data_IF_933383487437
#
_entry.id   IF_933383487437
#
_cell.length_a   1.000
_cell.length_b   1.000
_cell.length_c   1.000
_cell.angle_alpha   90.00
_cell.angle_beta   90.00
_cell.angle_gamma   90.00
#
_symmetry.space_group_name_H-M   'P 1'
#
loop_
_entity.id
_entity.type
_entity.pdbx_description
1 polymer ?
#
# COMPACT_ATOMS: atom_id res chain seq x y z
N UNK A 1 10.31 39.88 49.96
CA UNK A 1 8.62 40.83 49.55
C UNK A 1 7.81 39.92 49.29
N UNK A 2 6.66 39.64 49.97
CA UNK A 2 5.67 38.68 50.31
C UNK A 2 4.71 39.03 49.25
N UNK A 3 4.14 37.60 48.42
CA UNK A 3 3.16 37.48 48.03
C UNK A 3 1.85 37.51 48.50
N UNK A 4 0.47 37.35 48.24
CA UNK A 4 -0.63 37.17 49.12
C UNK A 4 -1.14 36.02 48.07
N UNK A 5 -1.48 34.85 48.83
CA UNK A 5 -2.43 33.86 48.17
C UNK A 5 -3.67 34.19 48.46
N UNK A 6 -4.66 34.31 47.37
CA UNK A 6 -5.96 34.62 47.35
C UNK A 6 -7.04 33.19 47.27
N UNK A 7 -7.26 32.30 48.36
CA UNK A 7 -8.34 31.54 48.36
C UNK A 7 -9.39 31.85 48.23
N UNK A 8 -10.11 31.00 47.06
CA UNK A 8 -11.55 31.41 46.77
C UNK A 8 -11.85 30.18 46.55
N UNK A 9 -12.63 29.58 47.58
CA UNK A 9 -13.51 28.66 47.56
C UNK A 9 -14.92 29.07 47.15
N UNK A 10 -15.71 28.42 45.71
CA UNK A 10 -17.08 28.53 45.52
C UNK A 10 -17.11 27.41 45.11
N UNK A 11 -17.81 26.73 45.65
CA UNK A 11 -19.00 25.39 45.63
C UNK A 11 -20.28 26.30 44.78
N UNK A 12 -20.40 26.57 43.87
CA UNK A 12 -21.81 26.57 42.81
C UNK A 12 -22.01 25.18 42.67
N UNK A 13 -22.99 24.38 43.21
CA UNK A 13 -24.18 23.49 42.95
C UNK A 13 -24.67 23.74 41.60
N UNK A 14 -24.27 23.12 40.98
CA UNK A 14 -25.33 23.11 39.74
C UNK A 14 -25.76 22.09 39.55
N UNK A 15 -27.47 22.33 39.29
CA UNK A 15 -28.51 20.80 38.94
C UNK A 15 -28.05 20.55 37.81
N UNK A 16 -28.10 19.00 38.11
CA UNK A 16 -27.67 17.82 36.92
C UNK A 16 -29.48 18.05 36.24
N UNK A 17 -29.25 18.44 34.61
CA UNK A 17 -30.64 18.30 33.86
C UNK A 17 -30.70 16.82 34.31
N UNK A 18 -31.30 16.05 34.79
CA UNK A 18 -31.80 14.54 34.77
C UNK A 18 -33.13 14.45 33.20
N UNK A 19 -32.18 14.54 31.77
CA UNK A 19 -32.56 13.95 31.00
C UNK A 19 -32.32 12.40 30.27
N UNK A 20 -32.99 11.79 31.19
CA UNK A 20 -32.94 10.25 31.02
C UNK A 20 -33.52 10.69 29.46
N UNK A 21 -32.47 10.23 28.57
CA UNK A 21 -32.60 10.15 27.13
C UNK A 21 -32.69 8.66 27.37
N UNK A 22 -33.95 7.79 26.61
CA UNK A 22 -33.76 6.40 26.80
C UNK A 22 -32.69 5.63 26.14
N UNK A 23 -32.02 4.66 27.40
CA UNK A 23 -30.84 3.67 26.94
C UNK A 23 -31.32 3.13 25.12
N UNK A 24 -32.81 3.36 25.07
CA UNK A 24 -32.72 2.02 23.55
C UNK A 24 -32.58 3.17 22.55
N UNK A 25 -32.73 4.32 22.00
CA UNK A 25 -32.52 5.13 21.31
C UNK A 25 -30.51 5.26 21.03
N UNK A 26 -30.00 5.04 22.17
CA UNK A 26 -28.36 5.10 21.96
C UNK A 26 -28.11 3.65 21.11
N UNK A 27 -28.96 2.40 21.19
CA UNK A 27 -28.28 1.16 21.26
C UNK A 27 -28.62 1.20 19.46
N UNK A 28 -30.41 1.74 19.30
CA UNK A 28 -30.13 1.73 18.02
C UNK A 28 -29.35 2.86 17.10
N UNK A 29 -29.11 3.38 17.46
CA UNK A 29 -28.28 4.50 16.43
C UNK A 29 -26.81 3.99 16.83
N UNK A 30 -26.27 2.95 17.70
CA UNK A 30 -24.96 2.66 17.02
C UNK A 30 -24.87 1.43 16.28
N UNK A 31 -26.00 0.23 16.28
CA UNK A 31 -26.31 -0.63 15.05
C UNK A 31 -26.56 0.13 14.02
N UNK A 32 -26.81 1.02 13.31
CA UNK A 32 -27.33 1.38 12.51
C UNK A 32 -26.01 2.32 11.91
N UNK A 33 -25.14 2.86 12.60
CA UNK A 33 -24.03 3.28 12.40
C UNK A 33 -22.62 2.37 12.41
N UNK A 34 -22.77 1.36 13.05
CA UNK A 34 -22.33 -0.05 12.29
C UNK A 34 -22.54 -0.77 11.22
N UNK A 35 -23.61 -0.98 11.08
CA UNK A 35 -24.21 -1.61 10.00
C UNK A 35 -23.75 -0.64 8.95
N UNK A 36 -23.60 0.70 8.53
CA UNK A 36 -23.52 1.37 7.51
C UNK A 36 -21.83 1.67 7.49
N UNK A 37 -20.90 1.24 8.50
CA UNK A 37 -19.48 0.96 8.36
C UNK A 37 -19.10 -0.28 7.95
N UNK A 38 -19.52 -1.42 8.19
CA UNK A 38 -19.45 -2.31 7.58
C UNK A 38 -19.97 -3.02 6.05
N UNK A 39 -20.94 -1.95 6.02
CA UNK A 39 -21.37 -1.72 4.72
C UNK A 39 -20.20 -0.89 3.49
N UNK A 40 -19.76 0.09 4.41
CA UNK A 40 -18.80 0.98 3.34
C UNK A 40 -17.09 -0.03 3.05
N UNK A 41 -16.79 -0.81 4.49
CA UNK A 41 -15.66 -1.63 4.19
C UNK A 41 -15.79 -2.99 3.03
N UNK A 42 -17.05 -3.29 3.62
CA UNK A 42 -17.00 -4.25 2.36
C UNK A 42 -17.42 -3.43 0.82
N UNK A 43 -17.37 -2.55 0.59
CA UNK A 43 -18.20 -1.58 -0.60
C UNK A 43 -16.49 -1.43 -1.15
N UNK A 44 -15.95 -0.74 -0.24
CA UNK A 44 -14.14 -0.72 -1.09
C UNK A 44 -13.41 -2.14 -1.28
N UNK A 45 -13.78 -3.06 -0.06
CA UNK A 45 -12.75 -4.23 -0.59
C UNK A 45 -13.24 -4.53 -1.81
N UNK A 46 -14.90 -4.41 -2.10
CA UNK A 46 -15.31 -5.03 -3.87
C UNK A 46 -14.46 -3.68 -4.58
N UNK A 47 -14.33 -2.86 -4.44
CA UNK A 47 -13.86 -1.80 -5.62
C UNK A 47 -12.10 -2.31 -5.53
N UNK A 48 -11.51 -2.50 -4.33
CA UNK A 48 -9.86 -3.01 -4.26
C UNK A 48 -10.07 -4.09 -5.05
N UNK A 49 -11.24 -4.87 -4.98
CA UNK A 49 -10.75 -6.58 -5.76
C UNK A 49 -10.79 -6.15 -7.41
N UNK A 50 -11.80 -5.15 -7.62
CA UNK A 50 -12.44 -5.24 -9.23
C UNK A 50 -11.02 -4.25 -9.51
N UNK A 51 -10.25 -3.55 -9.19
CA UNK A 51 -9.21 -2.61 -9.13
C UNK A 51 -7.93 -4.27 -9.28
N UNK A 52 -7.77 -4.48 -8.84
CA UNK A 52 -7.05 -5.66 -8.66
C UNK A 52 -6.74 -6.33 -9.69
N UNK A 53 -7.84 -7.03 -9.82
CA UNK A 53 -8.28 -7.52 -11.52
C UNK A 53 -7.93 -6.98 -12.83
N UNK A 54 -8.09 -5.71 -12.94
CA UNK A 54 -8.05 -4.71 -14.02
C UNK A 54 -6.42 -4.61 -13.84
N UNK A 55 -5.84 -4.53 -12.73
CA UNK A 55 -4.71 -4.23 -12.94
C UNK A 55 -3.68 -5.54 -13.30
N UNK A 56 -4.39 -6.91 -13.17
CA UNK A 56 -3.53 -7.54 -13.36
C UNK A 56 -3.85 -8.27 -15.09
N UNK A 57 -5.12 -7.58 -15.54
CA UNK A 57 -5.47 -7.80 -16.62
C UNK A 57 -4.80 -7.13 -17.75
N UNK A 58 -4.26 -5.49 -17.03
CA UNK A 58 -3.58 -4.76 -18.18
C UNK A 58 -1.59 -5.35 -17.84
N UNK A 59 -1.51 -5.90 -17.03
CA UNK A 59 -0.16 -5.97 -17.14
C UNK A 59 0.15 -7.50 -17.32
N UNK A 60 -0.77 -7.98 -17.65
CA UNK A 60 -1.02 -9.77 -18.23
C UNK A 60 -0.31 -9.11 -19.95
N UNK A 61 -1.85 -8.40 -20.45
CA UNK A 61 -1.65 -7.96 -21.73
C UNK A 61 -0.25 -7.00 -22.16
N UNK A 62 0.03 -6.05 -21.15
CA UNK A 62 1.50 -5.23 -21.55
C UNK A 62 2.71 -6.31 -21.41
N UNK A 63 2.80 -7.40 -20.75
CA UNK A 63 3.86 -8.13 -20.60
C UNK A 63 3.50 -9.63 -22.01
N UNK A 64 2.98 -9.87 -22.49
CA UNK A 64 2.11 -9.90 -23.87
C UNK A 64 3.01 -9.74 -24.65
N UNK A 65 2.92 -8.60 -25.02
CA UNK A 65 3.11 -7.23 -26.23
C UNK A 65 4.59 -6.88 -26.01
N UNK A 66 5.26 -7.15 -24.73
CA UNK A 66 6.65 -6.42 -24.11
C UNK A 66 7.40 -7.31 -25.74
N UNK A 67 8.35 -6.58 -26.60
CA UNK A 67 9.17 -7.34 -27.02
C UNK A 67 10.45 -7.43 -25.91
N UNK A 68 11.07 -8.64 -26.35
CA UNK A 68 12.50 -9.20 -25.65
C UNK A 68 13.28 -8.13 -25.31
N UNK A 69 14.08 -8.10 -24.23
CA UNK A 69 14.93 -6.88 -24.27
C UNK A 69 16.22 -7.11 -25.23
N UNK A 70 16.52 -5.81 -25.18
CA UNK A 70 17.87 -5.88 -26.22
C UNK A 70 18.95 -6.24 -25.51
N UNK A 71 20.02 -6.99 -26.30
CA UNK A 71 21.60 -7.32 -25.66
C UNK A 71 21.98 -6.33 -24.92
N UNK A 72 23.04 -6.61 -23.86
CA UNK A 72 23.66 -5.52 -23.19
C UNK A 72 25.22 -6.16 -23.67
N UNK A 73 25.11 -6.91 -24.99
CA UNK A 73 26.70 -7.61 -25.18
C UNK A 73 26.68 -7.46 -26.90
N UNK A 74 28.26 -6.73 -27.71
CA UNK A 74 27.88 -6.66 -29.22
C UNK A 74 29.11 -7.14 -28.89
N UNK A 75 29.82 -7.92 -30.20
CA UNK A 75 30.90 -8.10 -30.86
C UNK A 75 31.74 -6.96 -31.77
N UNK A 76 32.82 -6.62 -31.83
CA UNK A 76 33.51 -5.50 -32.16
C UNK A 76 34.50 -6.62 -32.74
N UNK A 77 34.98 -6.14 -34.12
CA UNK A 77 36.28 -5.95 -34.76
C UNK A 77 37.31 -5.59 -33.67
N UNK A 78 38.62 -6.04 -33.29
CA UNK A 78 39.77 -5.50 -32.39
C UNK A 78 40.46 -5.86 -33.18
N UNK A 79 41.62 -4.72 -33.93
CA UNK A 79 42.90 -5.03 -34.27
C UNK A 79 44.09 -4.86 -33.21
N UNK A 80 44.71 -6.20 -33.21
CA UNK A 80 46.07 -6.11 -32.54
C UNK A 80 47.00 -5.54 -32.94
N UNK A 81 48.12 -5.62 -31.90
CA UNK A 81 49.47 -4.87 -32.13
C UNK A 81 50.31 -5.39 -33.39
N UNK A 82 49.90 -6.33 -33.88
CA UNK A 82 50.54 -7.27 -35.09
C UNK A 82 49.58 -6.88 -36.37
N UNK A 83 48.58 -6.35 -35.84
CA UNK A 83 47.43 -5.94 -37.22
C UNK A 83 46.68 -6.80 -37.39
N UNK A 84 46.58 -8.19 -36.83
CA UNK A 84 45.35 -9.27 -36.90
C UNK A 84 44.33 -8.51 -36.35
N UNK A 85 43.28 -9.03 -36.77
CA UNK A 85 42.19 -8.64 -36.48
C UNK A 85 41.33 -10.24 -35.90
N UNK A 86 40.41 -9.55 -34.78
CA UNK A 86 40.08 -10.57 -33.88
C UNK A 86 38.28 -10.07 -33.47
N UNK A 87 37.91 -11.10 -33.37
CA UNK A 87 36.40 -10.54 -32.79
C UNK A 87 36.22 -10.66 -31.05
N UNK A 88 35.68 -9.56 -30.26
CA UNK A 88 35.98 -9.67 -29.22
C UNK A 88 34.37 -9.38 -28.55
N UNK A 89 33.63 -9.96 -27.98
CA UNK A 89 32.73 -9.37 -26.88
C UNK A 89 32.97 -8.41 -26.01
N UNK A 90 32.05 -7.13 -26.10
CA UNK A 90 32.45 -5.99 -25.47
C UNK A 90 30.78 -6.23 -24.49
N UNK A 91 30.61 -7.09 -23.01
CA UNK A 91 29.54 -6.56 -22.14
C UNK A 91 29.53 -5.77 -21.31
N UNK A 92 28.20 -5.16 -20.53
CA UNK A 92 27.79 -4.42 -20.21
C UNK A 92 27.12 -5.18 -19.34
N UNK A 93 27.45 -5.39 -17.70
CA UNK A 93 26.36 -5.63 -16.68
C UNK A 93 24.70 -5.46 -16.42
N UNK A 94 24.90 -4.52 -16.68
CA UNK A 94 23.40 -3.52 -16.60
C UNK A 94 22.92 -2.66 -17.45
N UNK A 95 21.96 -2.51 -17.88
CA UNK A 95 22.04 -0.97 -18.55
C UNK A 95 22.01 0.50 -17.80
N UNK A 96 22.58 0.16 -16.51
CA UNK A 96 22.90 1.71 -15.84
C UNK A 96 24.49 1.49 -16.30
N UNK A 97 25.33 0.30 -16.06
CA UNK A 97 26.84 0.48 -17.06
C UNK A 97 26.59 0.82 -18.27
N UNK A 98 25.63 0.44 -18.82
CA UNK A 98 26.03 1.01 -20.29
C UNK A 98 25.55 2.27 -20.71
N UNK A 99 24.80 3.24 -19.49
CA UNK A 99 24.62 4.69 -19.81
C UNK A 99 25.12 5.21 -18.90
N UNK A 100 26.22 4.21 -17.69
CA UNK A 100 27.20 5.10 -17.01
C UNK A 100 28.68 5.72 -17.47
N UNK A 101 28.96 6.20 -16.67
CA UNK A 101 30.53 6.89 -17.00
C UNK A 101 31.67 5.58 -17.40
N UNK A 102 32.40 5.50 -18.56
CA UNK A 102 33.38 4.78 -18.77
C UNK A 102 34.49 4.13 -17.60
N UNK A 103 34.31 3.21 -17.48
CA UNK A 103 34.94 2.35 -16.33
C UNK A 103 36.67 1.99 -16.61
N UNK A 104 36.94 2.40 -18.27
CA UNK A 104 38.18 2.04 -19.17
C UNK A 104 38.55 3.26 -19.69
N UNK A 105 38.22 4.76 -19.03
CA UNK A 105 38.56 5.67 -19.31
C UNK A 105 40.33 5.73 -19.18
N UNK A 106 40.73 6.09 -20.31
CA UNK A 106 42.50 6.28 -20.49
C UNK A 106 43.06 4.57 -20.65
N UNK A 107 42.33 4.05 -21.18
CA UNK A 107 42.73 2.78 -21.59
C UNK A 107 43.01 2.36 -23.34
N UNK A 108 43.09 1.66 -23.51
CA UNK A 108 43.17 1.09 -24.95
C UNK A 108 41.81 0.23 -25.07
N UNK A 109 40.89 -0.05 -24.44
CA UNK A 109 39.79 -0.05 -24.39
C UNK A 109 38.77 0.51 -24.98
N UNK A 110 39.37 1.92 -23.87
CA UNK A 110 37.93 3.03 -23.72
C UNK A 110 36.98 3.06 -24.84
N UNK A 111 38.05 2.80 -26.61
CA UNK A 111 37.46 3.23 -27.75
C UNK A 111 36.45 2.07 -28.02
N UNK A 112 36.50 0.97 -27.99
CA UNK A 112 35.63 -0.13 -28.03
C UNK A 112 34.40 0.02 -27.34
N UNK A 113 34.95 0.30 -25.90
CA UNK A 113 33.14 0.06 -24.63
C UNK A 113 32.62 1.56 -25.68
N UNK A 114 33.31 2.88 -25.99
CA UNK A 114 32.38 4.27 -26.91
C UNK A 114 31.75 3.69 -27.75
N UNK A 115 32.70 2.66 -28.90
CA UNK A 115 31.65 1.39 -30.04
C UNK A 115 30.47 1.11 -29.39
N UNK A 116 30.68 0.22 -28.93
CA UNK A 116 30.43 -1.02 -27.87
C UNK A 116 28.65 -0.22 -27.56
N UNK A 117 28.76 0.96 -26.63
CA UNK A 117 27.73 2.29 -26.32
C UNK A 117 26.68 3.03 -27.79
N UNK A 118 27.74 3.33 -28.57
CA UNK A 118 27.60 3.75 -30.15
C UNK A 118 26.28 2.61 -30.46
N UNK A 119 26.35 1.55 -30.44
CA UNK A 119 25.75 0.48 -31.09
C UNK A 119 24.53 0.34 -30.13
N UNK A 120 24.77 -0.08 -28.55
CA UNK A 120 23.41 -0.53 -27.60
C UNK A 120 22.97 0.39 -27.28
N UNK A 121 22.80 1.54 -27.14
CA UNK A 121 21.97 2.36 -26.59
C UNK A 121 20.93 2.99 -27.24
N UNK A 122 21.11 3.35 -28.63
CA UNK A 122 19.68 3.11 -29.40
C UNK A 122 19.04 2.11 -29.21
N UNK A 123 19.36 0.64 -29.52
CA UNK A 123 18.65 -0.23 -29.25
C UNK A 123 18.11 -0.46 -27.95
N UNK A 124 18.57 0.05 -26.63
CA UNK A 124 17.94 0.30 -25.38
C UNK A 124 16.74 2.08 -25.64
N UNK A 125 17.16 2.77 -25.91
CA UNK A 125 16.32 3.77 -26.39
C UNK A 125 14.88 3.38 -27.04
N UNK A 126 15.44 2.86 -28.21
CA UNK A 126 14.09 2.13 -28.87
C UNK A 126 13.16 1.19 -27.85
N UNK A 127 13.48 0.51 -27.75
CA UNK A 127 13.03 -0.86 -26.45
C UNK A 127 12.30 -0.24 -25.31
N UNK A 128 12.80 1.31 -25.03
CA UNK A 128 11.91 1.53 -23.70
C UNK A 128 11.17 2.35 -24.52
N UNK A 129 11.40 3.61 -25.83
CA UNK A 129 9.97 4.21 -26.29
C UNK A 129 8.86 2.62 -26.64
N UNK A 130 9.34 1.70 -26.91
CA UNK A 130 8.09 1.03 -27.47
C UNK A 130 7.40 0.32 -26.10
N UNK A 131 7.96 0.15 -24.41
CA UNK A 131 7.77 0.15 -23.16
C UNK A 131 7.06 0.90 -22.70
N UNK A 132 7.17 2.36 -23.15
CA UNK A 132 6.19 3.78 -22.59
C UNK A 132 5.03 3.22 -23.66
N UNK A 133 4.72 3.11 -24.99
CA UNK A 133 4.23 2.93 -26.13
C UNK A 133 3.15 1.77 -25.63
N UNK A 134 3.47 0.87 -24.84
CA UNK A 134 2.77 -0.51 -24.41
C UNK A 134 2.33 -0.15 -23.11
N UNK A 135 2.86 0.55 -22.35
CA UNK A 135 2.28 1.00 -20.75
C UNK A 135 1.17 1.77 -21.30
N UNK A 136 0.79 2.73 -22.61
CA UNK A 136 0.07 3.49 -22.31
C UNK A 136 -0.53 2.95 -22.91
N UNK A 137 -0.54 2.26 -24.35
CA UNK A 137 -1.38 1.14 -25.14
C UNK A 137 -2.61 -0.04 -24.07
N UNK A 138 -2.26 0.04 -22.61
CA UNK A 138 -3.19 -1.12 -22.12
C UNK A 138 -3.15 -0.51 -20.41
N UNK A 139 -2.94 0.87 -20.43
CA UNK A 139 -3.31 1.86 -19.68
C UNK A 139 -2.77 1.36 -18.23
N UNK A 140 -1.37 0.98 -17.87
CA UNK A 140 -1.01 0.08 -17.23
C UNK A 140 -0.68 1.51 -15.73
N UNK A 141 -0.45 2.59 -15.86
CA UNK A 141 -0.31 3.57 -15.65
C UNK A 141 -1.73 4.00 -14.79
N UNK A 142 -2.77 3.96 -15.42
CA UNK A 142 -4.15 4.69 -14.94
C UNK A 142 -4.58 3.13 -14.12
N UNK A 143 -4.35 1.56 -14.16
CA UNK A 143 -5.01 0.79 -13.71
C UNK A 143 -4.37 0.90 -12.62
N UNK A 144 -2.94 1.00 -12.37
CA UNK A 144 -1.82 0.93 -11.07
C UNK A 144 -2.71 2.31 -9.99
N UNK A 145 -2.43 3.37 -10.74
CA UNK A 145 -3.33 4.44 -9.88
C UNK A 145 -4.41 4.21 -9.64
N UNK A 146 -5.45 3.80 -9.98
CA UNK A 146 -6.54 3.30 -9.73
C UNK A 146 -6.58 2.09 -8.15
N UNK A 147 -5.85 0.93 -8.54
CA UNK A 147 -5.48 0.36 -7.64
C UNK A 147 -4.60 0.93 -6.04
N UNK A 148 -3.84 1.66 -6.38
CA UNK A 148 -3.51 2.40 -4.98
C UNK A 148 -4.15 3.22 -4.75
N UNK A 149 -5.60 3.69 -5.47
CA UNK A 149 -6.59 4.67 -4.91
C UNK A 149 -7.64 4.05 -4.04
N UNK A 150 -7.84 2.80 -4.58
CA UNK A 150 -9.08 1.58 -4.22
C UNK A 150 -8.34 0.67 -2.42
N UNK A 151 -7.03 0.56 -2.89
CA UNK A 151 -6.28 0.32 -1.64
C UNK A 151 -6.57 1.52 -0.63
N UNK A 152 -5.90 2.88 -0.79
CA UNK A 152 -5.89 3.53 0.55
C UNK A 152 -7.25 3.69 0.77
N UNK A 153 -8.62 3.85 -0.07
CA UNK A 153 -10.27 3.89 0.62
C UNK A 153 -10.44 2.35 1.79
N UNK A 154 -9.60 1.17 0.97
CA UNK A 154 -10.15 -0.07 1.86
C UNK A 154 -9.40 -0.01 3.05
N UNK A 155 -8.09 0.37 3.16
CA UNK A 155 -7.31 0.91 4.15
C UNK A 155 -7.75 1.59 5.20
N UNK A 156 -8.58 3.05 4.81
CA UNK A 156 -9.13 3.98 5.47
C UNK A 156 -10.39 3.41 6.25
N UNK A 157 -11.60 2.37 5.20
CA UNK A 157 -12.31 1.98 5.69
C UNK A 157 -12.14 0.93 6.92
N UNK A 158 -11.40 0.05 6.58
CA UNK A 158 -10.48 -0.57 7.72
C UNK A 158 -10.73 -0.32 8.89
N UNK A 159 -9.82 1.02 8.98
CA UNK A 159 -9.44 1.54 10.05
C UNK A 159 -10.49 2.36 10.90
N UNK A 160 -11.28 2.58 10.05
CA UNK A 160 -13.01 3.39 10.45
C UNK A 160 -13.87 2.50 11.21
N UNK A 161 -13.68 1.08 10.65
CA UNK A 161 -14.42 0.30 11.14
C UNK A 161 -13.89 -0.58 12.60
N UNK A 162 -12.90 -0.54 12.31
CA UNK A 162 -12.25 -1.24 13.60
C UNK A 162 -11.97 0.13 14.88
N UNK A 163 -11.83 1.28 14.83
CA UNK A 163 -11.76 2.31 15.53
C UNK A 163 -13.43 2.74 16.19
N UNK A 164 -14.19 2.31 15.52
CA UNK A 164 -15.69 1.74 15.99
C UNK A 164 -16.39 1.01 17.12
N UNK A 165 -16.61 1.47 18.27
CA UNK A 165 -17.41 0.76 19.41
C UNK A 165 -18.41 -0.59 18.88
N UNK A 166 -17.98 -1.44 18.66
CA UNK A 166 -18.78 -2.88 18.90
C UNK A 166 -19.93 -3.14 19.35
N UNK A 167 -21.41 -3.15 18.74
CA UNK A 167 -22.50 -3.03 19.14
C UNK A 167 -22.92 -4.54 20.39
N UNK A 168 -22.43 -5.19 20.07
CA UNK A 168 -22.31 -6.38 20.18
C UNK A 168 -21.60 -7.52 20.04
N UNK A 169 -21.35 -8.69 20.71
CA UNK A 169 -20.39 -10.12 20.43
C UNK A 169 -20.44 -10.12 18.63
N UNK A 170 -21.23 -10.30 17.95
CA UNK A 170 -21.29 -10.44 16.14
C UNK A 170 -20.45 -10.04 15.91
N UNK A 171 -20.70 -8.52 16.13
CA UNK A 171 -20.11 -7.04 15.69
C UNK A 171 -18.09 -7.50 16.17
N UNK A 172 -17.67 -7.81 17.21
CA UNK A 172 -16.25 -8.40 17.89
C UNK A 172 -16.02 -9.54 16.88
N UNK A 173 -16.95 -10.37 16.66
CA UNK A 173 -16.39 -11.35 15.97
C UNK A 173 -15.90 -11.65 14.57
N UNK A 174 -17.35 -10.13 13.89
CA UNK A 174 -16.94 -9.80 12.32
C UNK A 174 -15.29 -8.71 12.50
N UNK A 175 -15.11 -8.06 13.25
CA UNK A 175 -13.56 -7.55 13.78
C UNK A 175 -12.62 -8.34 13.44
N UNK A 176 -12.64 -9.63 14.31
CA UNK A 176 -11.76 -10.42 14.14
C UNK A 176 -11.82 -11.33 13.26
N UNK A 177 -12.48 -11.70 12.37
CA UNK A 177 -12.57 -11.93 10.51
C UNK A 177 -11.69 -11.87 9.66
N UNK A 178 -12.34 -9.73 9.84
CA UNK A 178 -11.63 -9.22 9.19
C UNK A 178 -9.85 -8.38 9.77
N UNK A 179 -9.56 -8.61 10.88
CA UNK A 179 -8.29 -9.15 11.40
C UNK A 179 -7.79 -10.15 10.85
N UNK A 180 -7.95 -11.30 10.30
CA UNK A 180 -7.11 -12.77 10.25
C UNK A 180 -8.05 -12.80 8.85
N UNK A 181 -8.82 -12.48 8.18
CA UNK A 181 -9.28 -13.03 7.01
C UNK A 181 -8.49 -12.77 5.86
N UNK A 182 -7.63 -11.82 6.06
CA UNK A 182 -6.67 -11.01 4.76
C UNK A 182 -4.74 -11.54 4.82
N UNK A 183 -4.54 -11.64 3.33
CA UNK A 183 -3.65 -12.67 3.34
C UNK A 183 -2.14 -12.25 3.88
N UNK A 184 -2.64 -11.59 4.88
CA UNK A 184 -1.28 -11.05 6.07
C UNK A 184 -1.51 -11.58 7.33
N UNK A 185 -1.09 -13.48 7.18
CA UNK A 185 -0.94 -14.21 8.57
C UNK A 185 -0.47 -13.23 9.02
N UNK A 186 -0.73 -12.53 10.55
CA UNK A 186 -0.53 -12.03 11.29
C UNK A 186 0.74 -11.32 12.39
N UNK A 187 0.25 -9.95 10.87
CA UNK A 187 0.59 -8.41 11.23
C UNK A 187 -0.88 -7.59 11.28
N UNK A 188 -2.06 -8.25 12.47
CA UNK A 188 -2.60 -7.12 12.65
C UNK A 188 -2.33 -5.84 13.33
N UNK A 189 -2.27 -5.15 12.82
CA UNK A 189 -1.67 -3.42 13.97
C UNK A 189 -2.12 -3.67 15.09
N UNK A 190 -1.02 -3.53 16.23
CA UNK A 190 -1.18 -3.66 17.43
C UNK A 190 -2.24 -2.86 18.37
N UNK A 191 -2.43 -1.95 17.35
CA UNK A 191 -3.40 -0.82 17.63
C UNK A 191 -4.54 -1.75 17.44
N UNK A 192 -5.27 -2.40 16.20
CA UNK A 192 -6.42 -3.01 16.01
C UNK A 192 -6.74 -3.77 17.11
N UNK A 193 -5.55 -4.66 17.69
CA UNK A 193 -5.93 -5.82 18.47
C UNK A 193 -6.53 -5.19 19.86
N UNK A 194 -5.73 -3.58 19.95
CA UNK A 194 -6.74 -3.41 20.82
C UNK A 194 -7.63 -2.67 21.07
N UNK A 195 -8.15 -2.35 19.67
CA UNK A 195 -9.17 -1.83 19.51
C UNK A 195 -10.70 -2.74 19.93
N UNK A 196 -10.42 -4.57 19.15
CA UNK A 196 -10.84 -5.54 19.87
C UNK A 196 -11.33 -6.04 21.23
N UNK A 197 -9.97 -5.78 21.99
CA UNK A 197 -9.66 -5.33 23.69
C UNK A 197 -10.57 -4.35 24.07
N UNK A 198 -10.31 -4.19 24.17
CA UNK A 198 -11.65 -2.61 24.45
C UNK A 198 -12.81 -3.13 24.51
N UNK A 199 -13.43 -3.61 23.04
CA UNK A 199 -14.41 -4.04 23.05
C UNK A 199 -15.30 -5.12 23.91
N UNK A 200 -14.22 -6.25 23.46
CA UNK A 200 -14.59 -7.27 24.78
C UNK A 200 -14.67 -6.77 26.12
N UNK A 201 -13.83 -5.88 27.09
CA UNK A 201 -13.75 -5.37 28.10
C UNK A 201 -15.25 -4.62 28.36
N UNK A 202 -15.32 -4.13 27.25
CA UNK A 202 -17.04 -3.05 27.59
C UNK A 202 -17.97 -4.06 27.28
N UNK A 203 -17.59 -5.12 26.49
CA UNK A 203 -19.40 -6.14 26.56
C UNK A 203 -19.47 -6.88 27.89
N UNK A 204 -18.21 -7.58 28.50
CA UNK A 204 -17.78 -8.24 29.55
C UNK A 204 -18.37 -7.66 30.69
N UNK A 205 -18.18 -6.28 30.95
CA UNK A 205 -18.53 -5.85 31.96
C UNK A 205 -20.11 -5.25 32.14
N UNK A 206 -20.77 -5.76 30.40
CA UNK A 206 -22.13 -5.00 30.43
C UNK A 206 -22.99 -6.64 31.00
N UNK A 207 -22.26 -7.55 30.83
CA UNK A 207 -22.59 -8.97 31.06
C UNK A 207 -22.79 -8.99 32.42
N UNK A 208 -21.71 -8.64 33.37
CA UNK A 208 -21.75 -9.01 34.68
C UNK A 208 -22.56 -8.28 35.20
N UNK A 209 -23.36 -7.32 34.90
CA UNK A 209 -24.12 -5.98 35.27
C UNK A 209 -25.63 -6.83 35.51
N UNK A 210 -25.70 -7.65 34.04
CA UNK A 210 -26.61 -8.49 34.26
C UNK A 210 -27.08 -10.35 34.62
N UNK A 211 -25.81 -10.56 34.60
CA UNK A 211 -25.80 -11.84 35.40
C UNK A 211 -25.89 -11.94 37.32
N UNK A 212 -25.51 -10.54 38.12
CA UNK A 212 -25.67 -10.31 39.38
C UNK A 212 -26.75 -9.85 40.16
N UNK A 213 -27.95 -10.17 39.34
CA UNK A 213 -29.18 -10.76 40.25
C UNK A 213 -29.93 -12.18 39.50
N UNK A 214 -29.35 -13.03 40.51
CA UNK A 214 -29.88 -14.30 41.12
C UNK A 214 -30.14 -14.76 42.36
#
# INVERSE_FOLDING_TARGET
MAEPCLNTSRREILGFPTSLTPASDAHSSNRSAWAAAVAAYEAHQAELEAATIRDDEATTAYRKDLPPRPPLEVHLIVQRANGSKVTLPFAFGSEHELRGPCLYEGTVLEKYYAEARRRLTPLWDEWHQQEDALREKHRCNEAEAALKAAAARAALARHLLMEMPAPDLQAVLYKLRVLWGGDYMGIGCSDEKRCIVRDLARLGTAADWLGGRA
#
